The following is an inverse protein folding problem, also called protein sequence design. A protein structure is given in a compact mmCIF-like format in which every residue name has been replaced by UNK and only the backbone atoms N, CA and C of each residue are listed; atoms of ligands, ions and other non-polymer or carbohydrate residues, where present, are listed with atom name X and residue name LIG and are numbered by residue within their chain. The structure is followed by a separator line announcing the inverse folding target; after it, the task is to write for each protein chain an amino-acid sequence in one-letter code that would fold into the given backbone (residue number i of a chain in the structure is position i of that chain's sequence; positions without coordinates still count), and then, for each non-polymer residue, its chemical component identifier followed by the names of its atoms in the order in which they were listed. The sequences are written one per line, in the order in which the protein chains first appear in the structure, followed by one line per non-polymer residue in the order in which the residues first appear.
data_IF_651071107422
#
_entry.id   IF_651071107422
#
_cell.length_a   1.000
_cell.length_b   1.000
_cell.length_c   1.000
_cell.angle_alpha   90.00
_cell.angle_beta   90.00
_cell.angle_gamma   90.00
#
_symmetry.space_group_name_H-M   'P 1'
#
loop_
_entity.id
_entity.type
_entity.pdbx_description
1 polymer ?
#
# COMPACT_ATOMS: atom_id res chain seq x y z
N UNK A 1 22.10 24.06 -6.79
CA UNK A 1 21.48 24.14 -5.91
C UNK A 1 20.66 22.55 -5.55
N UNK A 2 21.52 21.77 -4.39
CA UNK A 2 20.57 20.09 -4.18
C UNK A 2 19.63 20.07 -3.43
N UNK A 3 18.67 19.32 -3.89
CA UNK A 3 16.95 19.30 -3.13
C UNK A 3 17.53 18.69 -2.03
N UNK A 4 17.15 19.25 -0.25
CA UNK A 4 16.95 18.63 -0.02
C UNK A 4 16.36 17.34 0.82
N UNK A 5 15.37 16.89 0.62
CA UNK A 5 14.90 15.83 0.04
C UNK A 5 15.55 15.18 -0.61
N UNK A 6 16.45 14.84 -1.76
CA UNK A 6 17.21 14.30 -2.35
C UNK A 6 18.23 13.74 -1.00
N UNK A 7 18.93 14.51 -0.55
CA UNK A 7 20.13 14.90 0.31
C UNK A 7 19.53 13.64 1.29
N UNK A 8 18.81 14.28 1.86
CA UNK A 8 17.95 13.60 3.05
C UNK A 8 17.88 11.82 3.29
N UNK A 9 17.14 11.75 1.14
CA UNK A 9 16.95 10.00 1.19
C UNK A 9 18.36 8.99 1.23
N UNK A 10 19.67 10.08 0.01
CA UNK A 10 20.69 9.75 0.44
C UNK A 10 21.54 8.94 1.61
N UNK A 11 21.43 10.15 2.26
CA UNK A 11 22.11 9.20 4.24
C UNK A 11 20.66 8.46 4.69
N UNK A 12 19.77 8.72 4.48
CA UNK A 12 19.21 7.13 4.85
C UNK A 12 19.37 6.01 4.59
N UNK A 13 19.71 6.04 3.10
CA UNK A 13 20.06 5.11 2.34
C UNK A 13 21.43 4.65 3.09
N UNK A 14 22.02 5.46 3.09
CA UNK A 14 23.91 5.16 3.67
C UNK A 14 23.69 4.63 5.36
N UNK A 15 22.77 5.09 6.48
CA UNK A 15 22.17 4.08 7.64
C UNK A 15 21.81 3.18 7.75
N UNK A 16 20.81 2.55 6.75
CA UNK A 16 19.86 1.30 6.44
C UNK A 16 20.69 0.20 5.83
N UNK A 17 21.75 0.63 4.88
CA UNK A 17 22.48 -0.22 4.06
C UNK A 17 23.67 -1.36 5.42
N UNK A 18 23.22 -2.49 4.95
CA UNK A 18 24.49 -3.27 5.78
C UNK A 18 25.99 -3.33 5.18
N UNK A 19 26.12 -2.93 4.30
CA UNK A 19 27.42 -2.50 3.65
C UNK A 19 28.50 -1.71 4.09
N UNK A 20 27.68 -0.57 4.58
CA UNK A 20 28.62 0.75 4.63
C UNK A 20 28.95 0.32 6.48
N UNK A 21 30.00 1.14 6.46
CA UNK A 21 30.57 1.20 7.99
C UNK A 21 30.11 2.05 8.72
N UNK A 22 30.04 1.41 9.91
CA UNK A 22 29.45 1.84 10.82
C UNK A 22 29.57 4.05 11.44
N UNK A 23 30.88 3.97 10.77
CA UNK A 23 31.22 5.45 10.96
C UNK A 23 30.83 6.35 10.14
N UNK A 24 30.35 6.03 9.22
CA UNK A 24 29.61 6.54 7.53
C UNK A 24 28.35 5.94 8.36
N UNK A 25 27.87 5.56 8.85
CA UNK A 25 25.83 5.33 9.75
C UNK A 25 26.24 6.35 10.30
N UNK A 26 26.96 6.99 10.99
CA UNK A 26 27.31 7.69 12.37
C UNK A 26 27.31 9.22 12.07
N UNK A 27 28.01 9.27 10.68
CA UNK A 27 28.35 10.44 10.00
C UNK A 27 26.69 10.98 9.41
N UNK A 28 26.48 9.91 9.07
CA UNK A 28 24.93 10.21 7.93
C UNK A 28 24.03 10.50 8.80
N UNK A 29 23.20 9.65 9.88
CA UNK A 29 22.61 9.95 10.86
C UNK A 29 22.50 11.42 11.78
N UNK A 30 23.92 11.97 12.06
CA UNK A 30 23.95 13.38 12.32
C UNK A 30 24.03 13.94 11.50
N UNK A 31 24.05 14.19 10.21
CA UNK A 31 23.84 15.23 9.09
C UNK A 31 22.65 14.79 8.72
N UNK A 32 21.41 13.57 9.57
CA UNK A 32 20.06 13.74 9.50
C UNK A 32 19.26 14.65 10.41
N UNK A 33 20.26 14.27 10.73
CA UNK A 33 19.90 15.31 12.27
C UNK A 33 19.74 16.71 12.48
N UNK A 34 21.21 17.09 11.83
CA UNK A 34 21.35 18.54 11.62
C UNK A 34 20.53 19.08 10.32
N UNK A 35 19.74 18.50 9.72
CA UNK A 35 19.32 18.79 8.37
C UNK A 35 17.32 18.73 9.28
N UNK A 36 17.09 18.50 10.28
CA UNK A 36 15.62 18.49 11.28
C UNK A 36 14.67 17.40 10.59
N UNK A 37 15.68 16.88 9.51
CA UNK A 37 14.53 15.63 8.89
C UNK A 37 14.57 14.43 9.86
N UNK A 38 13.29 14.97 10.90
CA UNK A 38 13.14 13.80 11.21
C UNK A 38 13.52 12.10 11.15
N UNK A 39 14.22 11.60 11.19
CA UNK A 39 14.54 10.08 10.91
C UNK A 39 13.43 9.59 11.42
N UNK A 40 12.01 9.33 10.55
CA UNK A 40 10.88 8.46 11.43
C UNK A 40 11.88 7.14 11.16
N UNK A 41 11.55 6.97 11.73
CA UNK A 41 11.59 4.84 11.58
C UNK A 41 10.98 4.56 10.48
N UNK A 42 11.77 3.89 9.90
CA UNK A 42 11.20 3.49 8.35
C UNK A 42 9.62 2.95 8.75
N UNK A 43 9.22 4.07 8.14
CA UNK A 43 7.09 3.50 8.29
C UNK A 43 6.98 2.27 8.26
N UNK A 44 6.98 1.26 8.96
CA UNK A 44 6.11 -0.17 8.58
C UNK A 44 5.22 -0.20 8.45
N UNK A 45 4.40 0.89 7.40
CA UNK A 45 3.28 1.39 6.25
C UNK A 45 4.21 0.47 5.07
N UNK A 46 5.79 0.06 5.27
CA UNK A 46 6.37 -0.36 3.92
C UNK A 46 5.77 -1.94 4.48
N UNK A 47 5.94 -2.10 5.31
CA UNK A 47 6.03 -3.62 5.87
C UNK A 47 4.84 -4.45 5.33
N UNK A 48 3.60 -3.60 5.54
CA UNK A 48 2.39 -3.94 4.55
C UNK A 48 2.74 -4.41 3.36
N UNK A 49 3.64 -4.09 2.77
CA UNK A 49 3.83 -4.10 0.96
C UNK A 49 4.21 -5.42 0.81
N UNK A 50 5.01 -6.12 2.21
CA UNK A 50 5.24 -7.88 2.01
C UNK A 50 3.85 -8.43 1.98
N UNK A 51 2.94 -8.17 2.65
CA UNK A 51 1.89 -9.08 2.65
C UNK A 51 0.80 -8.27 1.71
N UNK A 52 0.74 -7.31 1.22
CA UNK A 52 0.05 -6.80 -0.06
C UNK A 52 0.56 -7.59 -1.11
N UNK A 53 2.01 -7.85 -1.77
CA UNK A 53 2.86 -8.33 -2.86
C UNK A 53 2.67 -10.16 -2.26
N UNK A 54 2.61 -10.71 -1.19
CA UNK A 54 2.18 -12.21 -0.94
C UNK A 54 0.80 -12.34 -1.09
N UNK A 55 -0.24 -11.63 -1.00
CA UNK A 55 -1.65 -11.70 -1.02
C UNK A 55 -1.79 -11.60 -2.56
N UNK A 56 -1.57 -10.71 -3.13
CA UNK A 56 -1.34 -10.11 -4.83
C UNK A 56 -0.76 -11.86 -5.59
N UNK A 57 0.62 -12.15 -4.89
CA UNK A 57 1.11 -13.54 -5.76
C UNK A 57 0.11 -14.44 -5.54
N UNK A 58 -1.12 -14.85 -4.60
CA UNK A 58 -2.12 -15.78 -3.82
C UNK A 58 -3.24 -15.62 -5.18
N UNK A 59 -3.58 -14.05 -5.16
CA UNK A 59 -4.41 -13.65 -6.31
C UNK A 59 -4.45 -14.13 -7.68
N UNK A 60 -2.81 -14.42 -7.89
CA UNK A 60 -2.45 -14.76 -9.62
C UNK A 60 -2.55 -16.12 -9.67
N UNK A 61 -1.88 -16.75 -8.36
CA UNK A 61 -2.30 -18.05 -8.52
C UNK A 61 -3.63 -18.71 -8.72
N UNK A 62 -4.89 -18.33 -8.32
CA UNK A 62 -6.02 -18.40 -8.74
C UNK A 62 -6.25 -18.06 -10.31
N UNK A 63 -6.09 -16.88 -10.58
CA UNK A 63 -6.05 -17.02 -12.12
C UNK A 63 -5.35 -17.39 -13.21
N UNK A 64 -4.12 -18.02 -12.83
CA UNK A 64 -3.19 -19.23 -13.92
C UNK A 64 -3.32 -19.94 -13.89
N UNK A 65 -4.18 -20.74 -15.37
CA UNK A 65 -4.78 -22.27 -15.69
C UNK A 65 -3.67 -23.18 -15.80
N UNK A 66 -2.28 -22.85 -15.70
CA UNK A 66 -1.47 -23.82 -15.59
C UNK A 66 -0.96 -24.16 -13.89
N UNK A 67 -2.01 -23.77 -12.91
CA UNK A 67 -1.59 -24.07 -11.49
C UNK A 67 -2.47 -25.49 -11.17
N UNK A 68 -2.51 -26.54 -10.52
CA UNK A 68 -3.17 -27.02 -9.74
C UNK A 68 -4.21 -26.88 -8.70
N UNK A 69 -5.13 -27.73 -9.19
CA UNK A 69 -6.75 -27.35 -8.21
C UNK A 69 -6.11 -27.63 -6.29
N UNK A 70 -5.28 -28.06 -6.21
CA UNK A 70 -4.76 -27.99 -4.82
C UNK A 70 -3.77 -26.80 -4.55
N UNK A 71 -3.57 -26.36 -4.98
CA UNK A 71 -2.61 -24.90 -4.95
C UNK A 71 -3.76 -23.42 -5.21
N UNK A 72 -4.45 -24.00 -5.58
CA UNK A 72 -5.49 -22.87 -5.91
C UNK A 72 -6.92 -22.79 -4.76
N UNK A 73 -6.82 -24.08 -4.16
CA UNK A 73 -7.50 -24.14 -2.45
C UNK A 73 -6.84 -23.77 -1.56
N UNK A 74 -5.41 -23.73 -1.64
CA UNK A 74 -4.87 -23.01 -0.72
C UNK A 74 -4.41 -21.67 -0.74
N UNK A 75 -4.49 -21.15 -1.87
CA UNK A 75 -4.22 -19.77 -2.33
C UNK A 75 -5.62 -19.22 -1.71
N UNK A 76 -6.71 -19.75 -1.81
CA UNK A 76 -7.98 -19.27 -2.07
C UNK A 76 -8.30 -19.50 -0.17
N UNK A 77 -7.99 -20.46 1.01
CA UNK A 77 -8.05 -20.48 2.12
C UNK A 77 -6.92 -19.34 2.35
N UNK A 78 -5.64 -19.08 2.60
CA UNK A 78 -4.90 -17.96 2.45
C UNK A 78 -5.24 -16.30 2.65
N UNK A 79 -6.68 -16.21 1.30
CA UNK A 79 -6.24 -14.76 1.15
C UNK A 79 -7.89 -14.93 1.93
N UNK A 80 -8.79 -15.98 2.36
CA UNK A 80 -9.68 -15.41 2.66
C UNK A 80 -9.73 -15.36 4.77
N UNK A 81 -8.41 -16.05 5.23
CA UNK A 81 -7.91 -16.04 6.26
C UNK A 81 -7.36 -14.70 6.25
N UNK A 82 -6.56 -14.07 5.43
CA UNK A 82 -5.82 -12.85 5.55
C UNK A 82 -6.49 -11.81 4.61
N UNK A 83 -7.52 -12.12 4.29
CA UNK A 83 -8.95 -10.54 3.71
C UNK A 83 -9.28 -10.61 4.91
N UNK A 84 -8.57 -9.75 6.04
CA UNK A 84 -9.64 -9.16 7.05
C UNK A 84 -10.44 -8.59 6.21
N UNK A 85 -11.82 -9.11 6.27
CA UNK A 85 -13.15 -9.32 6.04
C UNK A 85 -13.68 -8.25 5.33
N UNK A 86 -12.70 -8.11 3.69
CA UNK A 86 -12.95 -6.83 3.03
C UNK A 86 -13.58 -5.57 3.75
N UNK A 87 -13.30 -5.43 5.09
CA UNK A 87 -13.98 -4.45 5.99
C UNK A 87 -14.76 -4.18 4.91
N UNK A 88 -16.31 -3.53 4.74
CA UNK A 88 -17.47 -2.76 4.39
C UNK A 88 -17.24 -1.52 4.90
N UNK A 89 -15.77 -1.34 5.35
CA UNK A 89 -15.71 0.27 5.98
C UNK A 89 -16.72 1.26 4.93
N UNK A 90 -17.94 1.34 5.76
CA UNK A 90 -18.98 2.35 5.28
C UNK A 90 -18.29 3.53 4.33
N UNK A 91 -16.79 3.95 4.73
CA UNK A 91 -16.00 5.09 4.27
C UNK A 91 -15.43 4.50 2.55
N UNK A 92 -14.64 3.46 2.53
CA UNK A 92 -14.41 3.07 1.20
C UNK A 92 -15.56 2.58 0.23
N UNK A 93 -16.40 2.03 0.69
CA UNK A 93 -18.11 1.93 0.31
C UNK A 93 -18.43 3.16 -0.25
N UNK A 94 -18.51 4.08 0.20
CA UNK A 94 -19.21 5.80 0.26
C UNK A 94 -17.93 6.67 -0.82
N UNK A 95 -16.54 5.94 -0.24
CA UNK A 95 -15.69 6.53 -1.53
C UNK A 95 -15.36 6.26 -2.61
N UNK A 96 -15.94 4.39 -3.07
CA UNK A 96 -16.21 4.34 -3.97
C UNK A 96 -17.49 4.92 -5.06
N UNK A 97 -18.21 4.28 -4.32
CA UNK A 97 -19.66 5.51 -4.94
C UNK A 97 -19.06 7.04 -5.43
N UNK A 98 -18.85 7.97 -4.48
CA UNK A 98 -18.56 9.58 -5.41
C UNK A 98 -17.31 8.93 -6.19
N UNK A 99 -15.90 8.15 -6.36
CA UNK A 99 -15.92 8.37 -7.58
C UNK A 99 -17.01 7.88 -8.78
N UNK A 100 -17.30 6.79 -8.90
CA UNK A 100 -18.46 6.45 -9.92
C UNK A 100 -19.22 7.64 -10.14
N UNK A 101 -19.64 8.54 -9.23
CA UNK A 101 -20.25 9.45 -9.56
C UNK A 101 -19.64 11.09 -10.31
N UNK A 102 -18.40 10.81 -9.88
CA UNK A 102 -17.36 11.69 -10.62
C UNK A 102 -16.72 11.43 -11.98
N UNK A 103 -16.80 10.57 -12.45
CA UNK A 103 -16.00 9.52 -13.40
C UNK A 103 -16.92 9.92 -14.52
N UNK A 104 -16.10 10.40 -15.62
CA UNK A 104 -17.00 11.01 -16.71
C UNK A 104 -17.19 9.35 -17.74
N UNK A 105 -16.27 8.23 -17.35
CA UNK A 105 -16.62 7.31 -18.04
C UNK A 105 -17.37 5.74 -17.79
N UNK A 106 -18.20 6.76 -16.63
CA UNK A 106 -19.55 5.72 -16.00
C UNK A 106 -20.98 6.74 -16.67
N UNK A 107 -21.83 5.81 -17.04
CA UNK A 107 -23.03 6.08 -17.35
C UNK A 107 -24.29 6.84 -16.29
N UNK A 108 -25.38 7.58 -17.16
CA UNK A 108 -25.73 8.38 -15.96
C UNK A 108 -26.76 7.33 -14.81
N UNK A 109 -26.86 6.23 -15.20
CA UNK A 109 -27.67 5.27 -14.58
C UNK A 109 -26.59 4.71 -13.62
N UNK A 110 -25.48 4.56 -13.52
CA UNK A 110 -25.31 4.16 -12.63
C UNK A 110 -24.38 5.33 -11.57
N UNK A 111 -24.45 6.53 -12.05
CA UNK A 111 -24.01 7.78 -11.53
C UNK A 111 -25.22 8.21 -10.51
N UNK A 112 -26.81 7.76 -10.80
CA UNK A 112 -27.49 8.01 -10.27
C UNK A 112 -28.11 7.12 -9.16
N UNK A 113 -27.84 5.62 -9.50
CA UNK A 113 -27.57 4.57 -7.91
C UNK A 113 -26.67 4.97 -7.22
N UNK A 114 -25.29 5.04 -7.76
CA UNK A 114 -24.20 5.40 -6.70
C UNK A 114 -24.78 6.46 -5.78
N UNK A 115 -25.70 7.61 -6.27
CA UNK A 115 -26.13 8.84 -5.86
C UNK A 115 -26.93 8.37 -4.45
N UNK A 116 -28.23 7.19 -5.25
CA UNK A 116 -29.02 7.36 -3.68
C UNK A 116 -28.36 5.99 -2.92
N UNK A 117 -26.96 5.36 -3.33
CA UNK A 117 -26.56 4.31 -2.01
C UNK A 117 -26.09 5.55 -1.06
N UNK A 118 -25.16 6.13 -1.19
CA UNK A 118 -24.42 7.13 -0.95
C UNK A 118 -25.53 8.09 0.42
N UNK A 119 -26.75 8.13 -0.10
CA UNK A 119 -27.71 8.96 0.40
C UNK A 119 -28.49 7.54 1.30
N UNK A 120 -28.19 6.59 1.42
CA UNK A 120 -28.72 5.46 2.48
C UNK A 120 -27.97 5.16 3.33
N UNK A 121 -26.82 5.15 2.93
CA UNK A 121 -25.76 5.30 3.84
C UNK A 121 -25.01 6.44 5.06
N UNK A 122 -25.45 7.59 4.49
CA UNK A 122 -25.63 8.58 5.29
C UNK A 122 -27.05 9.71 5.94
#
# INVERSE_FOLDING_TARGET
EKNPERVAAGLKSTVHNPRTSEEAKANAAKRLDEMDVEVEQPDTSRSQSGDNRVMGGYRATLKNPRVSEEAKEHAKEVLEENDEPLSTHPEHVAAGYKATIHNPNVSKEAKKHAKQELHKMG
#
